data_IF_350273936399
#
_entry.id   IF_350273936399
#
_cell.length_a   1.000
_cell.length_b   1.000
_cell.length_c   1.000
_cell.angle_alpha   90.00
_cell.angle_beta   90.00
_cell.angle_gamma   90.00
#
_symmetry.space_group_name_H-M   'P 1'
#
loop_
_entity.id
_entity.type
_entity.pdbx_description
1 polymer ?
#
# COMPACT_ATOMS: atom_id res chain seq x y z
N UNK A 1 9.58 0.33 32.03
CA UNK A 1 9.13 0.07 30.83
C UNK A 1 9.06 -1.14 30.99
N UNK A 2 8.15 -2.04 31.41
CA UNK A 2 8.87 -3.80 31.09
C UNK A 2 7.71 -4.04 29.65
N UNK A 3 8.39 -5.04 28.50
CA UNK A 3 7.77 -4.83 26.82
C UNK A 3 6.68 -5.60 27.32
N UNK A 4 5.68 -5.92 28.73
CA UNK A 4 4.51 -6.48 28.93
C UNK A 4 3.69 -5.35 28.80
N UNK A 5 3.78 -4.22 29.04
CA UNK A 5 3.05 -2.36 28.96
C UNK A 5 3.25 -2.37 27.69
N UNK A 6 3.46 -2.68 27.04
CA UNK A 6 3.68 -1.80 25.17
C UNK A 6 2.57 -2.98 24.18
N UNK A 7 2.67 -4.21 24.43
CA UNK A 7 2.07 -4.99 23.84
C UNK A 7 0.40 -5.32 24.37
N UNK A 8 -0.40 -5.36 23.91
CA UNK A 8 -1.64 -5.93 23.74
C UNK A 8 -1.99 -7.19 24.74
N UNK A 9 -2.87 -6.92 25.72
CA UNK A 9 -2.60 -8.44 26.86
C UNK A 9 -3.01 -9.63 26.30
N UNK A 10 -4.14 -9.42 25.02
CA UNK A 10 -4.40 -11.04 24.33
C UNK A 10 -3.18 -11.26 23.28
N UNK A 11 -1.83 -10.67 23.07
CA UNK A 11 -0.57 -10.81 22.13
C UNK A 11 0.20 -12.53 22.44
N UNK A 12 -0.24 -12.94 23.17
CA UNK A 12 -0.25 -14.19 23.83
C UNK A 12 -0.34 -15.06 22.54
N UNK A 13 -1.91 -15.05 22.02
CA UNK A 13 -2.16 -16.02 21.22
C UNK A 13 -1.46 -15.87 20.09
N UNK A 14 -1.39 -14.47 19.29
CA UNK A 14 0.09 -14.45 18.41
C UNK A 14 1.32 -15.35 18.53
N UNK A 15 1.59 -15.20 19.52
CA UNK A 15 2.84 -16.24 19.51
C UNK A 15 2.75 -17.34 19.97
N UNK A 16 1.60 -18.19 20.01
CA UNK A 16 1.35 -19.55 19.32
C UNK A 16 1.11 -19.54 18.64
N UNK A 17 1.07 -18.43 17.50
CA UNK A 17 0.46 -18.47 16.19
C UNK A 17 2.07 -18.69 15.21
N UNK A 18 2.86 -18.00 15.62
CA UNK A 18 4.30 -17.48 15.21
C UNK A 18 4.90 -19.01 15.19
N UNK A 19 4.80 -19.63 16.68
CA UNK A 19 5.56 -20.98 16.82
C UNK A 19 4.88 -22.25 15.97
N UNK A 20 3.15 -22.05 16.41
CA UNK A 20 3.05 -22.76 15.36
C UNK A 20 3.15 -23.11 13.53
N UNK A 21 3.56 -21.37 13.26
CA UNK A 21 4.62 -21.78 11.92
C UNK A 21 5.89 -22.26 11.91
N UNK A 22 6.38 -21.92 12.80
CA UNK A 22 8.04 -22.44 13.18
C UNK A 22 7.78 -24.15 12.86
N UNK A 23 6.99 -24.65 13.59
CA UNK A 23 6.68 -26.12 13.66
C UNK A 23 6.22 -26.86 12.07
N UNK A 24 5.46 -25.83 11.45
CA UNK A 24 4.69 -26.01 10.11
C UNK A 24 6.27 -26.21 8.85
N UNK A 25 6.99 -25.16 9.05
CA UNK A 25 8.35 -25.06 8.47
C UNK A 25 9.07 -26.22 8.78
N UNK A 26 9.53 -26.34 9.70
CA UNK A 26 10.55 -27.63 10.52
C UNK A 26 9.48 -28.92 10.10
N UNK A 27 8.37 -29.20 10.12
CA UNK A 27 7.61 -29.93 8.91
C UNK A 27 7.84 -30.61 8.44
N UNK A 28 7.43 -29.31 6.76
CA UNK A 28 8.19 -29.62 5.93
C UNK A 28 9.44 -29.65 5.40
N UNK A 29 10.69 -29.33 5.92
CA UNK A 29 12.15 -29.62 5.77
C UNK A 29 11.99 -30.93 6.21
N UNK A 30 11.59 -31.94 6.87
CA UNK A 30 11.71 -32.65 7.67
C UNK A 30 11.38 -33.86 6.80
N UNK A 31 10.14 -33.39 6.12
CA UNK A 31 9.62 -34.22 5.19
C UNK A 31 10.64 -33.92 3.47
N UNK A 32 10.86 -33.00 3.07
CA UNK A 32 11.83 -32.95 1.85
C UNK A 32 13.46 -33.88 2.64
N UNK A 33 13.80 -33.70 3.54
CA UNK A 33 14.90 -34.35 3.66
C UNK A 33 14.53 -36.33 4.04
N UNK A 34 13.34 -36.24 4.50
CA UNK A 34 13.15 -37.81 4.55
C UNK A 34 13.22 -38.59 2.83
N UNK A 35 12.28 -37.21 2.05
CA UNK A 35 12.27 -37.96 1.04
C UNK A 35 13.64 -37.94 0.19
N UNK A 36 14.14 -36.96 0.67
CA UNK A 36 15.77 -37.12 -0.40
C UNK A 36 16.09 -38.48 -0.27
N UNK A 37 15.98 -38.96 1.12
CA UNK A 37 16.46 -40.17 1.59
C UNK A 37 15.87 -41.53 0.35
N UNK A 38 14.48 -41.43 0.85
CA UNK A 38 13.88 -42.59 0.16
C UNK A 38 14.11 -42.61 -1.24
N UNK A 39 14.49 -41.25 -2.06
CA UNK A 39 14.57 -41.07 -3.58
C UNK A 39 15.68 -41.14 -4.07
N UNK A 40 17.01 -41.50 -3.27
CA UNK A 40 18.41 -41.33 -3.01
C UNK A 40 18.76 -39.95 -4.21
N UNK A 41 18.08 -38.90 -3.84
CA UNK A 41 18.28 -37.71 -4.30
C UNK A 41 19.55 -37.52 -3.86
N UNK A 42 20.95 -37.68 -4.62
CA UNK A 42 22.10 -36.87 -3.88
C UNK A 42 22.79 -35.17 -3.47
N UNK A 43 23.08 -34.50 -3.00
CA UNK A 43 23.04 -32.92 -3.24
C UNK A 43 24.31 -32.95 -4.27
N UNK A 44 24.10 -31.96 -4.95
CA UNK A 44 22.98 -30.77 -4.71
C UNK A 44 21.74 -30.45 -6.04
N UNK A 45 21.55 -31.60 -6.35
CA UNK A 45 20.60 -31.78 -6.77
C UNK A 45 19.13 -31.61 -6.40
N UNK A 46 18.27 -30.76 -6.95
CA UNK A 46 17.24 -29.93 -6.32
C UNK A 46 16.06 -30.49 -6.66
N UNK A 47 15.80 -31.08 -8.08
CA UNK A 47 14.68 -31.98 -8.35
C UNK A 47 15.30 -33.07 -9.28
N UNK A 48 14.52 -34.14 -9.17
CA UNK A 48 14.70 -35.26 -9.93
C UNK A 48 14.18 -35.54 -11.15
N UNK A 49 14.57 -35.94 -12.59
CA UNK A 49 14.09 -36.01 -13.61
C UNK A 49 13.11 -37.09 -13.74
N UNK A 50 13.29 -38.36 -13.07
CA UNK A 50 12.82 -39.39 -12.69
C UNK A 50 11.56 -39.82 -11.94
N UNK A 51 11.42 -38.80 -10.88
CA UNK A 51 10.77 -38.71 -9.59
C UNK A 51 9.89 -37.85 -9.11
N UNK A 52 8.47 -37.97 -9.95
CA UNK A 52 7.91 -36.44 -9.57
C UNK A 52 7.56 -36.02 -8.57
N UNK A 53 7.24 -37.51 -7.30
CA UNK A 53 6.54 -37.39 -6.10
C UNK A 53 7.64 -36.27 -5.25
N UNK A 54 8.76 -36.69 -5.30
CA UNK A 54 10.09 -35.74 -4.76
C UNK A 54 9.67 -34.37 -5.58
N UNK A 55 9.79 -33.93 -6.76
CA UNK A 55 9.50 -33.05 -7.12
C UNK A 55 8.77 -31.88 -6.43
N UNK A 56 7.02 -32.11 -6.26
CA UNK A 56 6.09 -32.16 -5.65
C UNK A 56 6.27 -31.68 -4.40
N UNK A 57 7.30 -32.81 -3.20
CA UNK A 57 7.03 -32.17 -2.12
C UNK A 57 8.42 -31.29 -1.59
N UNK A 58 9.62 -31.22 -2.46
CA UNK A 58 10.42 -30.29 -2.62
C UNK A 58 9.68 -28.87 -3.58
N UNK A 59 9.38 -28.50 -3.71
CA UNK A 59 8.27 -27.35 -4.36
C UNK A 59 7.65 -27.07 -3.26
N UNK A 60 6.64 -28.00 -3.05
CA UNK A 60 5.29 -27.46 -1.52
C UNK A 60 6.30 -26.38 -0.50
N UNK A 61 7.67 -27.59 -0.03
CA UNK A 61 8.58 -26.65 1.01
C UNK A 61 8.51 -25.13 -0.27
N UNK A 62 9.52 -25.46 -0.85
CA UNK A 62 10.03 -24.12 -1.23
C UNK A 62 9.35 -23.24 -1.62
N UNK A 63 7.69 -22.86 -2.25
CA UNK A 63 6.87 -22.19 -2.65
C UNK A 63 6.38 -21.68 -0.68
N UNK A 64 6.44 -22.27 -0.06
CA UNK A 64 6.29 -21.95 1.37
C UNK A 64 6.78 -20.93 1.99
N UNK A 65 8.37 -21.27 1.76
CA UNK A 65 9.51 -20.41 2.05
C UNK A 65 9.50 -19.17 0.98
N UNK A 66 9.07 -19.27 0.25
CA UNK A 66 8.94 -17.78 -0.89
C UNK A 66 7.94 -16.77 -0.28
N UNK A 67 6.43 -17.38 -0.12
CA UNK A 67 5.55 -16.95 0.69
C UNK A 67 5.41 -16.09 2.01
N UNK A 68 6.07 -16.87 3.08
CA UNK A 68 6.09 -16.73 4.56
C UNK A 68 7.26 -15.54 5.28
N UNK A 69 7.66 -15.06 4.01
CA UNK A 69 8.54 -13.43 4.65
C UNK A 69 7.26 -12.65 4.98
N UNK A 70 6.42 -12.48 3.69
CA UNK A 70 5.81 -11.78 3.60
C UNK A 70 4.37 -11.81 4.12
N UNK A 71 4.07 -13.05 4.76
CA UNK A 71 3.21 -13.61 5.29
C UNK A 71 3.73 -13.16 6.89
N UNK A 72 4.32 -13.52 7.09
CA UNK A 72 5.19 -12.82 8.71
C UNK A 72 5.38 -11.05 8.66
N UNK A 73 5.53 -10.11 7.79
CA UNK A 73 5.37 -9.00 8.01
C UNK A 73 3.47 -8.53 8.03
N UNK A 74 3.10 -9.35 7.17
CA UNK A 74 1.28 -9.02 7.44
C UNK A 74 0.70 -9.49 8.49
N UNK A 75 1.21 -10.33 8.86
CA UNK A 75 0.77 -11.10 10.42
C UNK A 75 0.80 -10.20 10.91
N UNK A 76 2.66 -9.83 11.62
CA UNK A 76 3.26 -9.05 12.53
C UNK A 76 2.33 -7.37 12.85
N UNK A 77 2.26 -6.85 11.38
CA UNK A 77 1.63 -5.63 11.25
C UNK A 77 -0.10 -6.23 11.80
N UNK A 78 -0.93 -6.52 11.51
CA UNK A 78 -2.08 -7.24 12.08
C UNK A 78 -2.41 -7.70 13.30
N UNK A 79 -1.28 -8.53 13.71
CA UNK A 79 -1.09 -8.92 15.33
C UNK A 79 -1.70 -7.49 16.00
N UNK A 80 -0.09 -6.71 16.15
CA UNK A 80 -0.15 -5.31 16.74
C UNK A 80 -1.56 -4.12 16.76
N UNK A 81 -1.89 -5.17 15.96
CA UNK A 81 -3.67 -3.72 16.14
C UNK A 81 -4.79 -4.84 16.84
N UNK A 82 -4.84 -6.34 15.85
CA UNK A 82 -5.91 -7.31 16.21
C UNK A 82 -5.39 -8.14 16.48
N UNK A 83 -4.62 -8.71 17.82
CA UNK A 83 -3.93 -9.72 18.21
C UNK A 83 -4.99 -10.65 18.60
N UNK A 84 -6.40 -11.01 18.39
CA UNK A 84 -6.88 -12.48 18.23
C UNK A 84 -7.46 -12.46 17.27
N UNK A 85 -7.67 -11.64 16.35
CA UNK A 85 -8.37 -11.72 14.84
C UNK A 85 -6.88 -12.49 14.14
N UNK A 86 -6.02 -11.82 14.23
CA UNK A 86 -4.62 -12.31 13.42
C UNK A 86 -4.52 -13.64 14.15
N UNK A 87 -4.28 -14.07 15.26
CA UNK A 87 -3.97 -15.46 15.63
C UNK A 87 -4.88 -16.66 14.95
N UNK A 88 -6.25 -16.11 14.91
CA UNK A 88 -7.33 -17.21 14.72
C UNK A 88 -6.77 -17.24 12.45
N UNK A 89 -6.56 -15.75 12.12
CA UNK A 89 -7.07 -16.17 10.89
C UNK A 89 -5.03 -16.76 10.35
N UNK A 90 -3.95 -16.26 10.98
CA UNK A 90 -2.77 -16.82 10.63
C UNK A 90 -2.75 -18.44 11.52
N UNK A 91 -3.50 -18.81 12.40
CA UNK A 91 -3.84 -20.44 12.21
C UNK A 91 -4.19 -21.17 11.25
N UNK A 92 -5.54 -20.00 10.62
CA UNK A 92 -5.89 -21.08 9.39
C UNK A 92 -5.19 -21.16 8.38
N UNK A 93 -4.27 -19.72 7.99
CA UNK A 93 -2.91 -19.99 6.94
C UNK A 93 -2.20 -20.91 7.33
N UNK A 94 -1.30 -21.09 8.67
CA UNK A 94 -0.46 -22.22 9.03
C UNK A 94 -1.64 -23.86 8.61
N UNK A 95 -2.30 -23.80 9.11
CA UNK A 95 -3.26 -25.14 9.01
C UNK A 95 -3.23 -25.36 7.20
N UNK A 96 -3.32 -24.63 6.16
CA UNK A 96 -3.81 -24.69 4.67
C UNK A 96 -2.38 -24.73 4.31
N UNK A 97 -1.56 -24.63 4.79
CA UNK A 97 0.07 -25.25 3.80
C UNK A 97 0.01 -26.25 4.31
N UNK A 98 -0.33 -26.92 5.49
CA UNK A 98 -0.11 -28.80 6.18
C UNK A 98 -1.17 -29.15 4.66
N UNK A 99 -2.02 -28.64 4.48
CA UNK A 99 -3.60 -29.02 3.33
C UNK A 99 -2.78 -29.37 1.63
N UNK A 100 -2.27 -27.71 1.82
CA UNK A 100 -1.06 -27.69 0.25
C UNK A 100 -0.27 -28.56 0.40
N UNK A 101 0.34 -28.77 1.15
CA UNK A 101 1.60 -29.91 1.23
C UNK A 101 1.18 -31.51 1.22
N UNK A 102 0.10 -32.01 2.18
CA UNK A 102 -0.39 -33.30 2.14
C UNK A 102 -1.17 -33.19 0.45
N UNK A 103 -2.07 -32.49 0.06
CA UNK A 103 -2.14 -32.36 -1.36
C UNK A 103 -0.96 -32.64 -2.69
N UNK A 104 0.19 -32.00 -2.71
CA UNK A 104 1.03 -31.81 -3.09
C UNK A 104 1.84 -33.43 -3.30
N UNK A 105 1.83 -34.28 -1.95
CA UNK A 105 2.69 -35.10 -1.81
C UNK A 105 2.03 -36.66 -2.47
N UNK A 106 0.54 -36.37 -2.88
CA UNK A 106 0.15 -37.39 -4.17
C UNK A 106 0.91 -37.78 -5.13
N UNK A 107 1.92 -36.84 -5.62
CA UNK A 107 2.41 -36.92 -6.92
C UNK A 107 1.84 -35.81 -7.83
N UNK A 108 0.62 -35.80 -7.68
CA UNK A 108 -0.56 -34.65 -8.49
C UNK A 108 -0.48 -33.07 -8.29
N UNK A 109 -0.02 -32.25 -9.15
CA UNK A 109 -0.02 -30.73 -8.61
C UNK A 109 -1.45 -30.46 -8.04
N UNK A 110 -2.41 -31.00 -9.92
CA UNK A 110 -3.63 -30.07 -9.33
C UNK A 110 -4.37 -30.30 -8.01
N UNK A 111 -4.01 -31.36 -7.07
CA UNK A 111 -4.19 -31.82 -5.83
C UNK A 111 -3.63 -30.95 -4.70
N UNK A 112 -3.18 -29.45 -4.97
CA UNK A 112 -2.44 -28.53 -4.41
C UNK A 112 -4.10 -27.75 -4.01
N UNK A 113 -4.93 -27.06 -4.50
CA UNK A 113 -6.39 -26.74 -4.74
C UNK A 113 -7.10 -27.07 -3.23
N UNK A 114 -6.79 -28.33 -2.00
CA UNK A 114 -7.49 -28.34 -1.46
C UNK A 114 -6.45 -27.59 0.33
N UNK A 115 -5.41 -26.79 -0.13
CA UNK A 115 -5.28 -25.52 0.49
C UNK A 115 -5.51 -24.36 0.59
N UNK A 116 -6.48 -24.11 -0.91
CA UNK A 116 -6.83 -22.68 -1.19
C UNK A 116 -7.38 -22.14 0.02
N UNK A 117 -8.28 -22.17 0.95
CA UNK A 117 -8.57 -22.13 1.41
C UNK A 117 -7.40 -20.47 2.56
N UNK A 118 -6.53 -21.27 3.21
CA UNK A 118 -5.39 -20.20 3.00
C UNK A 118 -5.37 -19.05 2.39
N UNK A 119 -5.83 -18.55 1.40
CA UNK A 119 -6.17 -17.09 0.97
C UNK A 119 -7.14 -16.25 1.83
N UNK A 120 -7.97 -16.84 2.41
CA UNK A 120 -8.89 -16.16 3.60
C UNK A 120 -7.83 -15.43 4.44
N UNK A 121 -6.96 -16.07 4.85
CA UNK A 121 -5.99 -16.26 5.72
C UNK A 121 -5.28 -14.92 5.63
N UNK A 122 -4.78 -14.84 4.50
CA UNK A 122 -4.06 -13.95 3.72
C UNK A 122 -4.26 -12.77 3.67
N UNK A 123 -5.79 -12.96 3.02
CA UNK A 123 -6.42 -11.42 2.35
C UNK A 123 -7.01 -10.94 3.32
N UNK A 124 -7.58 -11.43 4.40
CA UNK A 124 -8.28 -11.06 5.65
C UNK A 124 -7.46 -10.17 6.38
N UNK A 125 -5.70 -10.62 6.82
CA UNK A 125 -5.25 -9.23 7.44
C UNK A 125 -4.83 -8.03 6.22
N UNK A 126 -5.17 -8.28 5.05
CA UNK A 126 -4.97 -7.02 4.06
C UNK A 126 -6.75 -6.22 4.61
N UNK A 127 -7.27 -6.65 4.39
CA UNK A 127 -9.04 -6.26 4.46
C UNK A 127 -9.48 -6.02 5.97
N UNK A 128 -9.30 -6.57 7.38
CA UNK A 128 -9.25 -6.67 8.67
C UNK A 128 -8.29 -5.13 8.88
N UNK A 129 -7.08 -5.02 8.29
CA UNK A 129 -6.18 -3.81 7.88
C UNK A 129 -7.14 -2.77 7.44
N UNK A 130 -8.43 -2.85 6.62
CA UNK A 130 -8.92 -2.24 6.04
C UNK A 130 -10.64 -2.07 6.27
N UNK A 131 -10.94 -2.96 7.40
CA UNK A 131 -12.20 -3.03 7.94
C UNK A 131 -12.29 -1.55 8.49
N UNK A 132 -13.46 -1.01 8.14
CA UNK A 132 -13.77 0.21 9.07
C UNK A 132 -14.59 0.11 10.31
N UNK A 133 -13.98 -0.38 11.24
CA UNK A 133 -14.94 -0.22 12.71
C UNK A 133 -15.54 -1.36 12.96
N UNK A 134 -14.82 -1.83 14.12
CA UNK A 134 -16.27 -2.86 15.14
C UNK A 134 -17.70 -2.34 14.93
N UNK A 135 -18.36 -2.97 15.17
CA UNK A 135 -19.42 -2.53 15.63
C UNK A 135 -20.05 -2.28 17.03
N UNK A 136 -18.91 -1.10 17.62
CA UNK A 136 -19.57 -0.03 18.90
C UNK A 136 -20.25 0.93 18.31
N UNK A 137 -21.39 1.00 18.61
CA UNK A 137 -22.26 2.13 18.60
C UNK A 137 -21.81 3.76 19.07
N UNK A 138 -20.15 4.10 19.03
CA UNK A 138 -19.71 5.49 19.28
C UNK A 138 -18.71 5.41 17.54
N UNK A 139 -19.83 6.29 16.85
CA UNK A 139 -19.14 6.27 15.46
C UNK A 139 -18.61 7.80 15.46
N UNK A 140 -17.27 7.51 15.58
CA UNK A 140 -16.63 8.64 15.51
C UNK A 140 -16.45 9.34 13.86
N UNK A 141 -17.50 10.16 13.65
CA UNK A 141 -17.36 10.81 12.19
C UNK A 141 -15.93 11.31 11.83
N UNK A 142 -15.25 12.35 12.78
CA UNK A 142 -13.66 12.58 12.94
C UNK A 142 -13.00 11.67 11.55
N UNK A 143 -13.07 10.61 12.20
CA UNK A 143 -11.87 9.87 12.25
C UNK A 143 -12.42 8.81 11.08
N UNK A 144 -13.56 8.24 10.40
CA UNK A 144 -13.44 7.79 9.03
C UNK A 144 -13.43 9.00 8.03
N UNK A 145 -13.62 10.54 8.46
CA UNK A 145 -13.60 11.24 7.45
C UNK A 145 -11.85 11.19 7.18
N UNK A 146 -11.47 11.61 8.03
CA UNK A 146 -9.84 11.47 7.87
C UNK A 146 -9.51 10.28 6.91
N UNK A 147 -9.94 8.98 7.10
CA UNK A 147 -9.46 8.08 6.68
C UNK A 147 -9.79 8.27 5.63
N UNK A 148 -11.01 8.49 4.96
CA UNK A 148 -11.68 8.86 3.40
C UNK A 148 -10.96 9.91 3.09
N UNK A 149 -10.94 10.71 3.38
CA UNK A 149 -10.21 11.87 3.32
C UNK A 149 -8.86 11.51 2.52
N UNK A 150 -7.81 11.01 3.43
CA UNK A 150 -6.48 10.57 3.09
C UNK A 150 -6.16 9.44 1.52
N UNK A 151 -7.47 8.53 1.56
CA UNK A 151 -7.05 7.75 0.94
C UNK A 151 -7.46 8.53 -0.48
N UNK A 152 -9.29 9.48 -0.37
CA UNK A 152 -9.10 10.12 -1.80
C UNK A 152 -8.02 11.15 -2.55
N UNK A 153 -7.70 12.08 -1.67
CA UNK A 153 -6.42 12.82 -1.75
C UNK A 153 -5.50 11.43 -2.59
N UNK A 154 -5.13 10.61 -2.12
CA UNK A 154 -3.59 9.49 -2.53
C UNK A 154 -4.31 9.48 -3.90
N UNK A 155 -5.56 8.51 -4.24
CA UNK A 155 -5.42 8.13 -5.28
C UNK A 155 -5.83 9.24 -6.49
N UNK A 156 -6.11 10.50 -5.85
CA UNK A 156 -6.59 12.00 -6.96
C UNK A 156 -4.88 12.19 -7.43
N UNK A 157 -4.07 12.21 -6.18
CA UNK A 157 -2.28 12.91 -7.11
C UNK A 157 -1.52 11.38 -7.51
N UNK A 158 -1.91 9.90 -7.28
CA UNK A 158 -1.56 9.25 -7.99
C UNK A 158 -1.81 9.00 -9.38
N UNK A 159 -3.54 9.43 -9.68
CA UNK A 159 -4.46 9.59 -11.11
C UNK A 159 -3.65 10.44 -12.13
N UNK A 160 -3.41 11.45 -11.18
CA UNK A 160 -2.86 12.93 -12.15
C UNK A 160 -1.09 12.74 -12.76
N UNK A 161 -0.34 11.73 -11.88
CA UNK A 161 0.72 11.70 -12.08
C UNK A 161 0.88 10.17 -13.05
N UNK A 162 0.16 9.28 -13.05
CA UNK A 162 -0.24 8.15 -13.78
C UNK A 162 -0.43 8.86 -15.49
N UNK A 163 -1.48 9.91 -15.26
CA UNK A 163 -2.13 10.05 -16.77
C UNK A 163 -1.02 11.03 -17.71
N UNK A 164 -0.14 11.84 -16.71
CA UNK A 164 1.54 12.32 -17.66
C UNK A 164 2.29 11.21 -17.81
N UNK A 165 2.69 10.09 -16.96
CA UNK A 165 3.41 9.02 -17.31
C UNK A 165 2.68 8.52 -18.26
N UNK A 166 1.84 7.96 -18.84
CA UNK A 166 0.91 7.55 -19.75
C UNK A 166 1.15 8.46 -21.11
N UNK A 167 1.06 9.96 -20.83
CA UNK A 167 1.44 10.67 -22.19
C UNK A 167 2.79 10.67 -22.69
N UNK A 168 3.40 10.81 -21.61
CA UNK A 168 4.98 10.62 -21.66
C UNK A 168 5.44 9.81 -22.74
N UNK A 169 5.07 8.25 -22.55
CA UNK A 169 5.49 7.06 -22.97
C UNK A 169 5.44 6.95 -24.32
N UNK A 170 3.39 7.44 -24.61
CA UNK A 170 2.93 7.68 -25.91
C UNK A 170 3.45 8.48 -26.92
N UNK A 171 4.03 9.98 -26.37
CA UNK A 171 4.58 10.66 -26.95
C UNK A 171 6.38 11.11 -26.71
N UNK A 172 7.16 10.63 -26.94
CA UNK A 172 8.47 10.94 -26.11
C UNK A 172 9.64 11.42 -27.44
N UNK A 173 8.60 12.57 -28.35
CA UNK A 173 9.35 13.50 -29.62
C UNK A 173 9.19 14.65 -28.73
N UNK A 174 10.16 15.38 -28.71
CA UNK A 174 9.91 17.15 -28.39
C UNK A 174 9.01 17.80 -29.25
N UNK A 175 8.64 17.38 -30.41
CA UNK A 175 7.93 18.23 -31.41
C UNK A 175 6.53 18.13 -31.07
N UNK A 176 6.09 16.70 -30.59
CA UNK A 176 4.83 16.95 -30.48
C UNK A 176 4.69 16.60 -29.06
N UNK A 177 5.60 16.85 -27.87
CA UNK A 177 5.39 17.22 -26.28
C UNK A 177 6.61 17.67 -25.81
N UNK A 178 6.69 19.00 -25.56
CA UNK A 178 7.58 19.89 -24.86
C UNK A 178 7.78 19.01 -23.72
N UNK A 179 9.13 18.84 -23.15
CA UNK A 179 9.68 18.20 -22.07
C UNK A 179 9.37 19.59 -20.90
N UNK A 180 9.67 20.72 -21.21
CA UNK A 180 9.17 21.66 -20.36
C UNK A 180 7.86 21.89 -19.97
N UNK A 181 6.62 21.36 -20.63
CA UNK A 181 5.94 21.36 -20.13
C UNK A 181 5.42 20.02 -18.98
N UNK A 182 6.37 19.47 -18.13
CA UNK A 182 6.46 18.85 -17.13
C UNK A 182 6.44 19.39 -15.97
N UNK A 183 7.00 20.46 -15.99
CA UNK A 183 7.30 21.66 -14.95
C UNK A 183 6.36 22.29 -14.25
N UNK A 184 5.11 22.33 -15.13
CA UNK A 184 3.81 22.75 -14.42
C UNK A 184 3.44 21.43 -13.45
N UNK A 185 3.52 19.89 -13.42
CA UNK A 185 2.93 19.56 -12.46
C UNK A 185 3.62 19.00 -11.19
N UNK A 186 5.32 19.63 -12.06
CA UNK A 186 6.25 19.06 -10.68
C UNK A 186 5.52 20.56 -9.33
N UNK A 187 5.67 21.92 -10.44
CA UNK A 187 5.24 22.62 -9.38
C UNK A 187 4.19 22.35 -8.61
N UNK A 188 2.73 22.06 -9.67
CA UNK A 188 1.43 21.61 -8.35
C UNK A 188 1.86 20.82 -7.28
N UNK A 189 2.43 19.94 -7.02
CA UNK A 189 3.08 18.87 -6.29
C UNK A 189 3.83 19.41 -5.10
N UNK A 190 4.82 20.70 -5.71
CA UNK A 190 5.13 21.47 -4.47
C UNK A 190 4.34 22.07 -3.94
N UNK A 191 3.70 22.70 -4.38
CA UNK A 191 1.89 23.28 -3.79
C UNK A 191 1.29 22.68 -3.31
N UNK A 192 1.16 21.21 -3.59
CA UNK A 192 0.29 20.29 -3.14
C UNK A 192 1.13 20.30 -1.63
N UNK A 193 2.10 19.82 -1.46
CA UNK A 193 3.10 19.77 0.07
C UNK A 193 3.20 20.53 0.45
N UNK A 194 3.21 22.11 0.42
CA UNK A 194 2.85 23.37 1.07
C UNK A 194 2.02 22.97 1.38
N UNK A 195 0.86 23.28 1.08
CA UNK A 195 -0.68 23.46 1.51
C UNK A 195 -0.87 22.47 2.27
N UNK A 196 -0.37 21.27 2.75
CA UNK A 196 -0.97 19.90 3.28
C UNK A 196 0.31 19.97 4.26
N UNK A 197 1.57 20.28 4.53
CA UNK A 197 2.68 20.52 5.49
C UNK A 197 1.97 21.08 6.71
N UNK A 198 1.01 22.44 6.69
CA UNK A 198 0.86 22.95 7.73
C UNK A 198 -0.63 22.47 8.04
N UNK A 199 -0.53 22.37 9.20
CA UNK A 199 -1.68 22.23 10.34
C UNK A 199 -2.72 23.37 10.17
N UNK A 200 -3.92 22.93 9.84
CA UNK A 200 -5.43 23.60 10.07
C UNK A 200 -5.19 24.27 11.36
N UNK A 201 -4.49 23.77 12.94
CA UNK A 201 -4.63 24.16 13.86
C UNK A 201 -3.83 25.48 13.69
N UNK A 202 -2.73 25.49 13.64
CA UNK A 202 -1.73 26.76 13.45
C UNK A 202 -2.04 27.89 12.24
N UNK A 203 -2.94 27.26 11.40
CA UNK A 203 -3.89 28.65 10.49
C UNK A 203 -4.75 29.46 11.52
N UNK A 204 -5.83 28.42 12.49
CA UNK A 204 -6.69 29.30 13.48
C UNK A 204 -6.46 29.63 14.53
N UNK A 205 -5.21 29.70 14.65
CA UNK A 205 -4.19 30.33 16.20
C UNK A 205 -4.27 29.48 17.45
N UNK A 206 -4.48 28.57 17.41
CA UNK A 206 -4.78 27.21 18.62
C UNK A 206 -3.76 26.79 18.79
N UNK A 207 -2.38 27.02 17.82
CA UNK A 207 -1.45 26.53 18.83
C UNK A 207 -0.65 27.21 19.68
N UNK A 208 -0.52 26.45 21.03
CA UNK A 208 0.27 27.06 22.55
C UNK A 208 1.81 27.01 22.10
N UNK A 209 2.21 26.60 21.07
CA UNK A 209 3.57 26.62 21.05
C UNK A 209 3.86 27.80 19.68
N UNK A 210 4.72 28.50 19.79
CA UNK A 210 5.40 29.81 18.73
C UNK A 210 6.91 28.57 18.35
N UNK A 211 6.58 28.33 16.74
CA UNK A 211 8.24 27.79 16.20
C UNK A 211 8.51 29.26 16.23
N UNK A 212 9.83 29.06 15.19
CA UNK A 212 10.66 30.12 14.44
C UNK A 212 10.03 30.73 13.96
N UNK A 213 9.23 30.44 12.71
CA UNK A 213 8.12 31.25 11.97
C UNK A 213 6.50 31.97 12.12
N UNK A 214 6.67 31.31 13.39
CA UNK A 214 5.18 32.13 13.91
C UNK A 214 4.15 31.72 13.31
N UNK A 215 2.61 32.37 14.01
CA UNK A 215 1.39 32.02 13.09
C UNK A 215 1.34 33.03 12.20
N UNK A 216 2.02 33.80 11.79
CA UNK A 216 2.17 34.70 10.44
C UNK A 216 2.89 34.05 9.41
N UNK A 217 4.06 33.35 9.43
CA UNK A 217 5.16 32.60 8.70
C UNK A 217 4.23 31.71 7.97
N UNK A 218 3.59 30.84 8.80
CA UNK A 218 2.48 29.55 8.61
C UNK A 218 1.40 30.02 7.61
N UNK A 219 1.32 31.34 7.85
CA UNK A 219 -0.09 31.80 7.11
C UNK A 219 0.45 32.35 5.51
N UNK A 220 1.82 32.87 5.74
CA UNK A 220 2.61 33.35 4.51
C UNK A 220 2.85 32.21 3.48
N UNK A 221 3.43 31.52 4.19
CA UNK A 221 3.73 29.89 3.64
C UNK A 221 2.89 29.03 3.05
N UNK A 222 1.26 29.16 3.44
CA UNK A 222 0.26 28.23 2.87
C UNK A 222 -0.50 29.49 1.69
N UNK A 223 -0.17 30.72 1.89
CA UNK A 223 -0.79 31.77 0.84
C UNK A 223 0.27 31.32 -0.58
N UNK A 224 1.86 31.23 -0.25
CA UNK A 224 2.28 30.98 -1.46
C UNK A 224 1.91 29.72 -2.14
N UNK A 225 1.66 28.06 -0.93
CA UNK A 225 1.51 27.43 -1.58
C UNK A 225 0.05 27.59 -2.62
N UNK A 226 -1.13 28.12 -2.01
CA UNK A 226 -2.38 28.60 -3.04
C UNK A 226 -1.73 28.80 -3.90
N UNK A 227 -1.03 30.11 -4.46
CA UNK A 227 -0.76 31.15 -5.46
C UNK A 227 0.45 29.98 -6.54
N UNK A 228 1.19 29.00 -6.05
CA UNK A 228 1.71 28.27 -6.68
C UNK A 228 0.55 27.26 -7.28
N UNK A 229 -0.49 26.63 -6.60
CA UNK A 229 -1.26 25.69 -7.16
C UNK A 229 -2.52 26.16 -8.14
N UNK A 230 -2.68 27.53 -7.77
CA UNK A 230 -3.71 28.35 -8.83
C UNK A 230 -2.51 28.79 -10.18
N UNK A 231 -1.75 28.69 -9.69
CA UNK A 231 -0.47 29.24 -10.96
C UNK A 231 -0.43 28.38 -11.95
N UNK A 232 -0.19 26.94 -11.09
CA UNK A 232 0.09 25.83 -12.04
C UNK A 232 -0.84 25.07 -12.91
N UNK A 233 -2.34 25.69 -11.65
CA UNK A 233 -3.71 25.14 -12.80
C UNK A 233 -3.72 26.39 -13.86
N UNK A 234 -3.69 27.20 -14.13
CA UNK A 234 -3.74 28.31 -14.97
C UNK A 234 -2.66 28.06 -16.22
N UNK A 235 -1.86 27.76 -15.44
CA UNK A 235 -0.66 27.79 -16.92
C UNK A 235 -0.85 26.11 -17.53
N UNK A 236 -1.25 24.89 -17.04
CA UNK A 236 -1.81 23.79 -17.84
C UNK A 236 -2.61 24.21 -18.65
N UNK A 237 -3.87 25.07 -18.00
CA UNK A 237 -4.64 25.36 -19.05
C UNK A 237 -4.58 26.43 -20.14
N UNK A 238 -3.73 27.25 -20.27
CA UNK A 238 -2.83 28.07 -21.16
C UNK A 238 -2.23 27.12 -22.18
N UNK A 239 -1.18 25.93 -21.23
CA UNK A 239 -0.59 24.80 -22.45
C UNK A 239 -1.60 24.06 -23.28
N UNK A 240 -3.02 23.56 -22.69
CA UNK A 240 -3.68 23.14 -23.22
C UNK A 240 -4.52 24.03 -24.38
N UNK A 241 -5.19 25.08 -24.17
CA UNK A 241 -5.69 26.11 -25.46
C UNK A 241 -4.34 26.45 -26.21
N UNK A 242 -3.49 27.04 -25.66
CA UNK A 242 -2.13 28.03 -26.58
C UNK A 242 -1.53 26.86 -27.27
N UNK A 243 -1.10 25.98 -26.51
CA UNK A 243 -0.11 24.84 -27.00
C UNK A 243 -0.49 24.06 -28.26
N UNK A 244 -1.57 23.76 -27.98
CA UNK A 244 -2.48 22.22 -28.45
C UNK A 244 -3.72 22.86 -29.31
N UNK A 245 -4.27 23.48 -28.92
CA UNK A 245 -6.22 23.84 -29.42
C UNK A 245 -5.82 25.00 -30.63
N UNK A 246 -5.31 26.14 -29.95
CA UNK A 246 -5.41 27.14 -30.84
C UNK A 246 -4.77 27.14 -32.02
N UNK A 247 -3.10 25.93 -31.91
CA UNK A 247 -2.73 26.01 -33.09
C UNK A 247 -2.88 24.82 -34.18
N UNK A 248 -4.03 24.22 -33.93
CA UNK A 248 -4.51 22.88 -34.47
C UNK A 248 -3.24 21.86 -34.24
N UNK A 249 -2.89 21.58 -33.65
CA UNK A 249 -1.81 20.44 -33.75
C UNK A 249 -3.03 18.76 -33.74
N UNK A 250 -2.10 18.25 -34.87
CA UNK A 250 -2.93 16.83 -34.83
C UNK A 250 -3.35 16.16 -33.64
N UNK A 251 -2.07 16.12 -32.68
CA UNK A 251 -2.81 15.21 -31.31
C UNK A 251 -2.54 16.32 -30.29
N UNK A 252 -4.03 16.07 -29.49
CA UNK A 252 -4.17 17.35 -28.69
C UNK A 252 -4.03 16.18 -27.24
N UNK A 253 -3.49 15.05 -27.45
CA UNK A 253 -3.87 14.44 -25.96
C UNK A 253 -2.75 14.91 -24.64
N UNK A 254 -1.46 15.45 -25.02
CA UNK A 254 -0.35 15.47 -24.04
C UNK A 254 -1.04 17.13 -23.50
N UNK A 255 -2.13 17.82 -24.14
CA UNK A 255 -2.06 19.29 -23.84
C UNK A 255 -3.24 18.82 -22.66
N UNK A 256 -4.13 17.78 -23.14
CA UNK A 256 -5.35 17.17 -22.16
C UNK A 256 -4.60 16.76 -20.60
N UNK A 257 -3.76 15.94 -20.80
CA UNK A 257 -3.14 15.17 -19.70
C UNK A 257 -2.67 16.24 -18.66
N UNK A 258 -2.07 17.35 -19.31
CA UNK A 258 -0.87 18.14 -18.41
C UNK A 258 -1.86 19.04 -17.57
N UNK A 259 -2.94 19.16 -18.13
CA UNK A 259 -3.98 20.04 -17.66
C UNK A 259 -4.82 18.78 -16.67
N UNK A 260 -5.18 17.81 -16.61
CA UNK A 260 -5.92 17.02 -15.81
C UNK A 260 -4.90 16.21 -14.47
N UNK A 261 -3.62 16.45 -14.84
CA UNK A 261 -2.98 15.99 -14.10
C UNK A 261 -2.65 17.68 -13.23
N UNK A 262 -2.56 18.24 -13.06
CA UNK A 262 -2.74 19.67 -12.42
C UNK A 262 -4.06 19.86 -11.69
N UNK A 263 -4.99 19.63 -12.44
CA UNK A 263 -6.55 19.62 -11.72
C UNK A 263 -6.33 18.36 -11.12
N UNK A 264 -6.25 16.95 -11.11
CA UNK A 264 -6.29 16.20 -10.02
C UNK A 264 -5.30 16.35 -8.69
N UNK A 265 -4.20 16.80 -9.07
CA UNK A 265 -3.30 17.06 -7.65
C UNK A 265 -3.94 18.64 -7.10
N UNK A 266 -4.00 19.59 -7.67
CA UNK A 266 -4.89 20.61 -6.89
C UNK A 266 -6.28 20.18 -6.57
N UNK A 267 -7.07 19.42 -6.83
CA UNK A 267 -8.24 18.60 -6.08
C UNK A 267 -7.89 17.98 -4.70
N UNK A 268 -6.68 17.43 -5.41
CA UNK A 268 -6.34 16.33 -4.62
C UNK A 268 -5.52 16.96 -2.54
N UNK A 269 -4.92 17.85 -3.29
CA UNK A 269 -4.79 18.97 -1.93
C UNK A 269 -5.85 19.28 -1.22
N UNK A 270 -7.04 19.90 -1.51
CA UNK A 270 -7.76 20.65 -1.57
C UNK A 270 -8.77 19.59 -0.77
N UNK A 271 -8.92 18.19 -0.91
CA UNK A 271 -9.67 17.33 -0.41
C UNK A 271 -8.80 16.34 0.66
N UNK A 272 -7.28 16.87 1.01
CA UNK A 272 -6.61 16.39 2.24
C UNK A 272 -6.70 17.30 3.26
N UNK A 273 -6.28 18.51 2.36
CA UNK A 273 -6.16 19.99 3.64
C UNK A 273 -7.62 20.39 4.04
N UNK A 274 -8.99 20.17 3.92
CA UNK A 274 -10.23 20.71 4.07
C UNK A 274 -10.87 19.29 4.38
N UNK A 275 -10.97 17.93 3.78
CA UNK A 275 -11.23 16.99 4.11
C UNK A 275 -11.01 16.51 5.72
N UNK A 276 -9.99 16.87 6.36
CA UNK A 276 -9.56 16.56 7.35
C UNK A 276 -9.65 17.14 8.80
N UNK A 277 -10.54 16.42 9.26
CA UNK A 277 -10.22 17.19 10.92
C UNK A 277 -9.60 16.72 11.93
N UNK A 278 -8.63 18.03 11.84
CA UNK A 278 -7.65 18.38 13.02
C UNK A 278 -7.80 18.85 14.37
N UNK A 279 -9.04 17.39 15.13
CA UNK A 279 -9.89 17.63 16.33
C UNK A 279 -8.52 17.21 17.04
N UNK A 280 -7.95 18.14 17.75
CA UNK A 280 -7.35 18.40 18.92
C UNK A 280 -7.80 17.68 20.04
N UNK A 281 -6.96 16.18 20.50
CA UNK A 281 -7.64 15.63 21.40
C UNK A 281 -8.14 16.25 22.64
N UNK A 282 -9.15 16.96 22.98
CA UNK A 282 -9.80 17.62 24.10
C UNK A 282 -9.87 16.78 25.06
#
# INVERSE_FOLDING_TARGET
MEILELLPSSFGYVIFTYFYSWIMLSYLGIKVGAARKKYDVKYPTMYSDKEQVFNCIQRAHQNTLEVYPQWLVFQTIAALVYPTSAAVLGAIWVTSRFSYAWGYYSGDPAKRMKGAYGYIGTMSGFLDSIRCGDCECNVDWGERRNTIASIAAGVLFFTGWWIIIDAAVNYPDEATFHHAYHTCGVIATVAFLMINAVSNGQVRGDSYSEGCIGQTGARVWLFIGFMLAFGSLIASMWILFGGFVVPKKPVVYPGIAVFFQNAFIFFGGLVFKFGRTEDLWQ
#
